data_IF_876929578466
#
_entry.id   IF_876929578466
#
_cell.length_a   1.000
_cell.length_b   1.000
_cell.length_c   1.000
_cell.angle_alpha   90.00
_cell.angle_beta   90.00
_cell.angle_gamma   90.00
#
_symmetry.space_group_name_H-M   'P 1'
#
loop_
_entity.id
_entity.type
_entity.pdbx_description
1 polymer ?
#
# COMPACT_ATOMS: atom_id res chain seq x y z
N UNK A 1 -26.72 18.31 25.17
CA UNK A 1 -26.03 17.24 25.80
C UNK A 1 -24.65 17.41 24.77
N UNK A 2 -23.74 17.42 25.49
CA UNK A 2 -21.91 17.59 25.08
C UNK A 2 -21.66 16.25 23.47
N UNK A 3 -21.17 16.83 22.76
CA UNK A 3 -21.21 15.93 21.79
C UNK A 3 -20.20 14.81 22.09
N UNK A 4 -20.68 13.45 22.11
CA UNK A 4 -19.67 12.55 22.28
C UNK A 4 -18.31 12.61 22.12
N UNK A 5 -17.49 12.52 22.50
CA UNK A 5 -15.82 13.02 21.90
C UNK A 5 -15.85 11.27 21.28
N UNK A 6 -15.54 11.12 19.65
CA UNK A 6 -15.82 10.40 18.76
C UNK A 6 -14.55 9.66 18.68
N UNK A 7 -13.32 9.80 19.21
CA UNK A 7 -12.41 9.11 19.70
C UNK A 7 -12.37 7.87 20.46
N UNK A 8 -13.10 8.18 21.83
CA UNK A 8 -13.53 7.54 22.45
C UNK A 8 -14.81 6.45 21.91
N UNK A 9 -15.78 7.12 21.45
CA UNK A 9 -16.73 6.23 20.81
C UNK A 9 -15.82 4.89 19.47
N UNK A 10 -15.49 5.47 18.73
CA UNK A 10 -14.16 4.66 18.38
C UNK A 10 -13.27 3.97 19.05
N UNK A 11 -12.96 3.77 19.93
CA UNK A 11 -11.67 3.33 20.73
C UNK A 11 -12.91 1.89 21.60
N UNK A 12 -13.84 2.27 22.66
CA UNK A 12 -14.75 1.59 23.01
C UNK A 12 -15.29 0.12 22.34
N UNK A 13 -15.93 0.87 20.55
CA UNK A 13 -16.07 0.17 20.11
C UNK A 13 -15.48 -1.16 19.17
N UNK A 14 -14.12 -0.63 18.44
CA UNK A 14 -13.29 -1.24 18.61
C UNK A 14 -13.44 -2.40 19.44
N UNK A 15 -12.60 -1.74 20.75
CA UNK A 15 -12.35 -3.14 21.66
C UNK A 15 -12.95 -3.89 21.70
N UNK A 16 -14.59 -3.63 22.15
CA UNK A 16 -15.41 -4.98 22.06
C UNK A 16 -15.57 -5.49 20.83
N UNK A 17 -15.33 -4.86 19.88
CA UNK A 17 -15.45 -6.20 18.85
C UNK A 17 -14.42 -6.53 18.45
N UNK A 18 -13.10 -6.27 18.89
CA UNK A 18 -11.60 -6.62 18.23
C UNK A 18 -11.04 -7.12 19.45
N UNK A 19 -11.04 -7.16 20.33
CA UNK A 19 -10.64 -7.74 21.46
C UNK A 19 -9.50 -8.68 21.06
N UNK A 20 -9.53 -9.92 20.74
CA UNK A 20 -9.11 -11.27 20.47
C UNK A 20 -7.50 -10.49 18.95
N UNK A 21 -7.99 -9.50 18.23
CA UNK A 21 -6.91 -9.02 17.25
C UNK A 21 -6.17 -8.32 18.46
N UNK A 22 -6.32 -7.88 19.64
CA UNK A 22 -5.65 -7.08 20.29
C UNK A 22 -4.31 -8.03 21.17
N UNK A 23 -5.34 -9.20 21.80
CA UNK A 23 -4.57 -10.29 21.98
C UNK A 23 -3.23 -10.99 21.42
N UNK A 24 -3.92 -11.48 20.55
CA UNK A 24 -3.09 -11.73 19.31
C UNK A 24 -1.61 -10.80 18.91
N UNK A 25 -2.06 -9.60 18.76
CA UNK A 25 -1.11 -8.95 18.81
C UNK A 25 0.22 -8.77 20.06
N UNK A 26 -0.76 -8.60 20.82
CA UNK A 26 0.18 -8.27 22.21
C UNK A 26 1.06 -9.58 22.74
N UNK A 27 0.09 -11.21 22.42
CA UNK A 27 1.19 -12.44 22.34
C UNK A 27 2.41 -12.14 21.34
N UNK A 28 1.89 -11.66 20.19
CA UNK A 28 3.17 -12.12 19.47
C UNK A 28 3.66 -10.90 19.90
N UNK A 29 3.91 -10.06 20.46
CA UNK A 29 4.98 -8.41 20.78
C UNK A 29 5.75 -9.42 21.67
N UNK A 30 4.82 -9.77 22.77
CA UNK A 30 5.97 -10.48 24.03
C UNK A 30 6.51 -11.37 23.97
N UNK A 31 6.31 -12.01 23.17
CA UNK A 31 6.89 -13.89 22.16
C UNK A 31 7.87 -13.36 21.51
N UNK A 32 8.03 -11.90 20.91
CA UNK A 32 9.60 -11.27 20.23
C UNK A 32 10.99 -11.32 21.36
N UNK A 33 11.70 -12.04 20.65
CA UNK A 33 13.30 -11.60 21.68
C UNK A 33 13.52 -10.07 21.58
N UNK A 34 14.22 -9.29 23.02
CA UNK A 34 14.23 -7.57 22.65
C UNK A 34 15.64 -7.62 21.83
N UNK A 35 16.84 -8.71 21.66
CA UNK A 35 17.75 -8.38 20.73
C UNK A 35 17.34 -9.04 19.64
N UNK A 36 16.84 -8.52 18.80
CA UNK A 36 16.52 -9.04 17.24
C UNK A 36 17.49 -8.14 16.56
N UNK A 37 18.05 -8.53 16.20
CA UNK A 37 19.41 -7.92 15.05
C UNK A 37 18.55 -7.53 13.51
N UNK A 38 17.87 -6.55 13.70
CA UNK A 38 17.41 -5.92 12.27
C UNK A 38 18.07 -4.92 11.57
N UNK A 39 17.79 -4.67 10.31
CA UNK A 39 18.12 -3.15 9.78
C UNK A 39 17.24 -2.15 10.81
N UNK A 40 17.60 -0.67 10.83
CA UNK A 40 16.86 0.54 11.20
C UNK A 40 15.86 0.73 9.86
N UNK A 41 14.40 0.89 9.87
CA UNK A 41 13.56 1.12 8.75
C UNK A 41 13.32 2.60 9.11
N UNK A 42 14.24 3.15 7.52
CA UNK A 42 13.65 4.98 7.44
C UNK A 42 12.31 4.64 6.48
N UNK A 43 11.43 5.29 7.58
CA UNK A 43 9.84 5.95 7.34
C UNK A 43 9.96 7.24 6.63
N UNK A 44 9.03 7.72 5.99
CA UNK A 44 8.61 9.22 5.95
C UNK A 44 7.44 9.73 6.34
N UNK A 45 7.19 11.14 6.68
CA UNK A 45 5.53 11.69 6.48
C UNK A 45 5.81 13.14 5.99
N UNK A 46 4.81 13.40 5.80
CA UNK A 46 4.79 15.08 5.41
C UNK A 46 4.11 15.59 6.81
N UNK A 47 5.07 16.79 7.17
CA UNK A 47 4.42 17.72 8.02
C UNK A 47 4.66 19.21 7.76
N UNK A 48 3.83 19.99 7.61
CA UNK A 48 3.92 21.04 7.87
C UNK A 48 4.34 21.25 6.21
N UNK A 49 3.94 21.12 5.29
CA UNK A 49 4.49 20.48 3.89
C UNK A 49 5.77 20.28 3.42
N UNK A 50 6.91 19.68 4.58
CA UNK A 50 7.76 19.18 4.73
C UNK A 50 7.76 17.57 4.61
N UNK A 51 8.96 17.32 3.96
CA UNK A 51 9.07 15.51 4.25
C UNK A 51 9.87 15.18 5.19
N UNK A 52 9.57 14.79 6.15
CA UNK A 52 10.26 14.13 7.36
C UNK A 52 10.39 13.16 7.18
N UNK A 53 12.00 12.04 7.39
CA UNK A 53 12.35 11.31 7.17
C UNK A 53 12.78 10.58 9.11
N UNK A 54 11.71 9.91 9.59
CA UNK A 54 12.26 9.41 10.92
C UNK A 54 12.74 7.58 10.45
N UNK A 55 13.87 7.32 10.91
CA UNK A 55 14.91 6.27 11.32
C UNK A 55 14.06 5.10 12.65
N UNK A 56 13.61 4.23 12.81
CA UNK A 56 13.42 3.43 13.77
C UNK A 56 14.07 1.94 13.55
N UNK A 57 14.97 1.56 15.39
CA UNK A 57 15.43 0.87 15.55
C UNK A 57 14.91 -0.60 15.12
N UNK A 58 15.42 -1.57 14.73
CA UNK A 58 15.02 -3.09 14.41
C UNK A 58 14.02 -3.51 15.05
N UNK A 59 14.12 -3.37 16.68
CA UNK A 59 13.53 -4.54 17.73
C UNK A 59 12.11 -3.93 17.70
N UNK A 60 11.41 -2.86 16.37
CA UNK A 60 10.20 -2.42 16.61
C UNK A 60 9.25 -3.28 15.96
N UNK A 61 8.21 -3.38 16.33
CA UNK A 61 7.31 -4.21 15.90
C UNK A 61 6.28 -3.33 14.63
N UNK A 62 6.60 -3.90 13.20
CA UNK A 62 5.97 -2.88 12.40
C UNK A 62 4.67 -3.53 11.89
N UNK A 63 3.93 -2.69 12.21
CA UNK A 63 2.80 -2.82 11.62
C UNK A 63 2.27 -2.27 10.21
N UNK A 64 1.48 -2.81 9.57
CA UNK A 64 1.50 -1.89 8.36
C UNK A 64 -0.26 -2.15 8.14
N UNK A 65 -0.80 -0.68 7.29
CA UNK A 65 -1.61 -0.28 7.15
C UNK A 65 -1.47 -0.69 5.01
N UNK A 66 -2.07 -1.07 4.62
CA UNK A 66 -2.81 -0.81 3.04
C UNK A 66 -3.32 0.39 2.34
N UNK A 67 -2.78 1.16 1.35
CA UNK A 67 -3.44 2.09 1.30
C UNK A 67 -3.60 2.43 -0.30
N UNK A 68 -4.22 2.71 -0.98
CA UNK A 68 -4.12 3.00 -2.53
C UNK A 68 -3.75 4.50 -2.58
N UNK A 69 -2.42 4.54 -3.01
CA UNK A 69 -1.78 5.75 -2.75
C UNK A 69 -1.57 6.93 -3.90
N UNK A 70 -1.59 6.12 -5.01
CA UNK A 70 -1.38 6.94 -6.28
C UNK A 70 -2.34 8.21 -6.41
N UNK A 71 -3.55 7.90 -6.28
CA UNK A 71 -4.57 8.75 -6.84
C UNK A 71 -4.73 10.30 -5.36
N UNK A 72 -4.13 11.43 -5.47
CA UNK A 72 -4.59 12.85 -4.69
C UNK A 72 -5.30 12.46 -3.23
N UNK A 73 -6.31 12.02 -3.97
CA UNK A 73 -7.42 12.02 -2.92
C UNK A 73 -7.81 10.61 -1.61
N UNK A 74 -8.23 11.14 -0.56
CA UNK A 74 -8.35 9.94 0.65
C UNK A 74 -9.26 9.28 0.25
N UNK A 75 -9.35 8.34 0.01
CA UNK A 75 -10.99 7.34 0.40
C UNK A 75 -11.57 7.20 1.86
N UNK A 76 -13.10 6.86 1.78
CA UNK A 76 -13.39 6.66 3.05
C UNK A 76 -12.80 5.00 3.61
N UNK A 77 -12.33 4.20 2.53
CA UNK A 77 -11.57 3.14 3.24
C UNK A 77 -10.25 3.27 3.83
N UNK A 78 -9.58 4.20 2.96
CA UNK A 78 -8.80 4.38 3.20
C UNK A 78 -7.97 5.39 4.63
N UNK A 79 -9.03 6.16 4.84
CA UNK A 79 -9.15 6.67 6.72
C UNK A 79 -10.01 5.68 7.48
N UNK A 80 -11.02 4.80 7.77
CA UNK A 80 -11.19 3.81 7.96
C UNK A 80 -9.67 2.50 8.01
N UNK A 81 -8.92 2.21 7.33
CA UNK A 81 -8.01 1.94 7.85
C UNK A 81 -6.53 2.23 8.62
N UNK A 82 -6.68 3.65 8.07
CA UNK A 82 -5.64 4.17 8.93
C UNK A 82 -6.34 4.36 10.41
N UNK A 83 -7.46 4.43 11.04
CA UNK A 83 -7.98 4.95 12.13
C UNK A 83 -7.90 3.26 12.78
N UNK A 84 -8.06 2.13 12.12
CA UNK A 84 -8.28 0.79 12.22
C UNK A 84 -6.23 0.57 12.79
N UNK A 85 -5.94 1.17 12.23
CA UNK A 85 -4.30 1.00 12.50
C UNK A 85 -3.53 1.68 13.18
N UNK A 86 -4.69 3.23 13.88
CA UNK A 86 -4.02 3.75 15.08
C UNK A 86 -4.32 3.29 16.43
N UNK A 87 -5.90 2.68 16.15
CA UNK A 87 -6.24 1.73 17.23
C UNK A 87 -5.56 0.68 17.86
N UNK A 88 -5.27 -0.04 17.02
CA UNK A 88 -4.53 -1.62 16.65
C UNK A 88 -3.15 -1.13 17.35
N UNK A 89 -2.40 -0.17 16.94
CA UNK A 89 -1.06 0.70 17.98
C UNK A 89 -1.37 0.80 19.49
N UNK A 90 -2.38 2.15 19.66
CA UNK A 90 -2.72 2.52 20.83
C UNK A 90 -2.93 1.37 21.77
N UNK A 91 -3.90 0.19 21.07
CA UNK A 91 -4.35 -0.72 22.33
C UNK A 91 -2.93 -2.28 22.33
N UNK A 92 -2.28 -1.78 21.50
CA UNK A 92 -0.98 -2.62 21.39
C UNK A 92 -0.19 -2.71 22.25
N UNK A 93 0.46 -1.13 22.35
CA UNK A 93 1.68 -0.63 23.19
C UNK A 93 0.54 -0.26 24.22
N UNK A 94 -0.46 -0.07 24.65
CA UNK A 94 -1.03 0.27 26.09
C UNK A 94 -0.98 -1.61 26.91
N UNK A 95 -1.29 -2.51 26.11
CA UNK A 95 -1.81 -4.21 26.72
C UNK A 95 -0.33 -4.50 26.84
N UNK A 96 0.98 -3.74 25.97
CA UNK A 96 2.53 -4.58 26.47
C UNK A 96 3.00 -4.17 27.14
N UNK A 97 2.79 -2.73 28.18
CA UNK A 97 3.18 -1.97 28.95
C UNK A 97 2.45 -2.80 30.35
N UNK A 98 1.11 -3.29 30.22
CA UNK A 98 0.31 -2.86 31.59
C UNK A 98 -0.14 -4.41 31.50
N UNK A 99 0.05 -5.33 30.54
CA UNK A 99 -0.42 -6.41 30.38
C UNK A 99 -1.92 -7.02 30.24
N UNK A 100 -1.73 -8.03 29.38
CA UNK A 100 -3.65 -8.03 29.07
C UNK A 100 -4.55 -8.42 30.89
N UNK A 101 -5.41 -7.85 30.38
CA UNK A 101 -6.89 -7.61 31.70
C UNK A 101 -8.08 -7.22 31.20
N UNK A 102 -9.23 -7.50 32.07
CA UNK A 102 -10.36 -6.80 31.33
C UNK A 102 -10.44 -5.48 31.33
N UNK A 103 -10.54 -4.76 30.13
CA UNK A 103 -10.56 -3.56 30.14
C UNK A 103 -11.28 -2.14 30.98
N UNK A 104 -10.92 -1.22 31.76
CA UNK A 104 -12.00 -0.18 32.64
C UNK A 104 -11.46 1.09 32.26
N UNK A 105 -12.50 1.50 32.41
CA UNK A 105 -12.92 3.01 32.57
C UNK A 105 -11.14 4.17 32.36
N UNK A 106 -10.11 3.47 33.53
CA UNK A 106 -9.12 4.43 33.22
C UNK A 106 -8.45 3.81 31.72
N UNK A 107 -8.22 2.92 31.68
CA UNK A 107 -7.68 2.53 30.61
C UNK A 107 -7.91 2.87 29.19
N UNK A 108 -9.39 3.37 29.19
CA UNK A 108 -9.83 4.23 27.51
C UNK A 108 -9.14 5.17 28.22
N UNK A 109 -10.00 6.26 28.93
CA UNK A 109 -8.92 7.86 29.32
C UNK A 109 -7.90 7.50 28.48
N UNK A 110 -6.76 6.77 28.86
CA UNK A 110 -5.18 6.96 28.65
C UNK A 110 -5.28 6.71 27.17
N UNK A 111 -5.09 5.27 26.35
CA UNK A 111 -6.00 5.06 25.24
C UNK A 111 -6.32 6.25 24.56
N UNK A 112 -7.24 6.80 24.60
CA UNK A 112 -7.55 7.75 24.16
C UNK A 112 -6.77 8.90 23.98
N UNK A 113 -6.27 9.38 24.79
CA UNK A 113 -5.38 10.45 25.29
C UNK A 113 -3.49 9.88 24.79
N UNK A 114 -3.73 8.59 24.23
CA UNK A 114 -2.57 8.02 23.70
C UNK A 114 -2.75 8.76 22.23
N UNK A 115 -4.14 8.06 22.08
CA UNK A 115 -4.68 8.10 20.26
C UNK A 115 -4.95 9.47 19.83
N UNK A 116 -5.45 10.57 20.58
CA UNK A 116 -4.86 12.10 20.48
C UNK A 116 -3.37 12.78 20.23
N UNK A 117 -2.25 11.72 19.85
CA UNK A 117 -1.43 11.82 20.07
C UNK A 117 -0.23 11.02 19.10
N UNK A 118 0.49 11.59 18.02
CA UNK A 118 1.84 10.94 17.14
C UNK A 118 1.19 9.59 17.84
N UNK A 119 2.03 8.54 16.87
CA UNK A 119 2.37 7.12 17.50
C UNK A 119 3.41 7.05 18.15
N UNK A 120 3.51 5.97 19.38
CA UNK A 120 4.56 5.81 20.12
C UNK A 120 4.47 5.01 20.97
N UNK A 121 5.92 3.80 20.87
CA UNK A 121 5.98 2.62 21.98
C UNK A 121 7.33 1.49 21.19
N UNK A 122 6.75 0.44 21.51
CA UNK A 122 7.28 -0.63 20.93
C UNK A 122 6.88 -1.18 19.48
N UNK A 123 5.65 -0.75 19.01
CA UNK A 123 4.63 -0.78 17.61
C UNK A 123 4.79 0.50 16.99
N UNK A 124 5.04 0.41 15.77
CA UNK A 124 5.53 1.52 14.79
C UNK A 124 4.32 0.91 13.68
N UNK A 125 3.14 2.01 13.81
CA UNK A 125 2.75 1.66 12.62
C UNK A 125 2.97 2.77 11.36
N UNK A 126 2.65 2.40 10.08
CA UNK A 126 2.94 2.57 8.89
C UNK A 126 2.39 2.33 7.86
N UNK A 127 2.13 3.30 6.53
CA UNK A 127 1.33 2.64 5.37
C UNK A 127 2.34 2.57 4.34
N UNK A 128 2.27 1.50 3.81
CA UNK A 128 3.07 0.82 2.27
C UNK A 128 2.18 1.49 1.28
N UNK A 129 2.84 2.51 0.84
CA UNK A 129 2.35 2.26 -0.45
C UNK A 129 3.19 1.47 -1.55
N UNK A 130 2.36 0.56 -2.29
CA UNK A 130 2.62 -0.43 -3.13
C UNK A 130 2.58 -0.14 -4.55
N UNK A 131 1.59 0.73 -5.04
CA UNK A 131 1.19 1.34 -6.27
C UNK A 131 1.66 2.34 -7.26
N UNK A 132 2.76 2.25 -7.11
CA UNK A 132 3.16 3.32 -8.14
C UNK A 132 3.33 2.78 -9.59
N UNK A 133 2.64 2.04 -9.58
CA UNK A 133 2.84 1.55 -11.45
C UNK A 133 1.52 2.37 -12.49
N UNK A 134 0.80 2.87 -12.29
CA UNK A 134 -0.73 3.87 -12.79
C UNK A 134 -1.51 4.84 -11.89
N UNK A 135 -0.55 6.20 -12.15
CA UNK A 135 -1.00 7.52 -11.14
C UNK A 135 -2.77 7.30 -11.22
N UNK A 136 -3.93 6.34 -12.17
CA UNK A 136 -4.93 6.62 -11.76
C UNK A 136 -5.63 5.66 -12.13
N UNK A 137 -5.17 4.50 -11.45
CA UNK A 137 -5.46 3.00 -11.64
C UNK A 137 -6.47 2.76 -11.47
N UNK A 138 -8.28 3.24 -10.58
CA UNK A 138 -9.36 3.29 -10.60
C UNK A 138 -10.37 4.43 -11.15
N UNK A 139 -9.47 5.66 -12.11
CA UNK A 139 -10.64 6.33 -12.93
C UNK A 139 -11.16 7.72 -12.12
N UNK A 140 -10.69 7.19 -10.50
CA UNK A 140 -10.86 8.25 -9.50
C UNK A 140 -10.62 9.72 -9.68
N UNK A 141 -9.25 9.70 -10.14
CA UNK A 141 -8.09 10.96 -10.08
C UNK A 141 -8.80 12.10 -10.68
N UNK A 142 -9.03 13.23 -10.12
CA UNK A 142 -9.13 14.19 -11.07
C UNK A 142 -8.65 15.35 -11.85
N UNK A 143 -7.10 14.35 -11.98
CA UNK A 143 -5.84 14.38 -13.02
C UNK A 143 -6.04 13.67 -14.16
N UNK A 144 -6.92 12.86 -14.08
CA UNK A 144 -6.79 11.85 -15.37
C UNK A 144 -6.65 12.07 -17.16
N UNK A 145 -7.86 13.50 -17.11
CA UNK A 145 -7.13 13.84 -18.85
C UNK A 145 -5.89 13.96 -18.95
N UNK A 146 -5.77 15.16 -17.89
CA UNK A 146 -4.28 15.84 -18.42
C UNK A 146 -2.81 14.93 -18.01
N UNK A 147 -3.15 13.82 -17.19
CA UNK A 147 -2.07 12.39 -17.06
C UNK A 147 -2.06 11.83 -18.64
N UNK A 148 -3.28 12.05 -19.00
CA UNK A 148 -3.70 10.87 -20.32
C UNK A 148 -3.04 11.92 -21.77
N UNK A 149 -3.08 13.25 -21.41
CA UNK A 149 -2.84 14.58 -22.78
C UNK A 149 -1.33 14.21 -22.35
N UNK A 150 -0.73 14.93 -21.19
CA UNK A 150 0.78 14.32 -20.74
C UNK A 150 1.85 13.48 -21.75
N UNK A 151 0.70 12.97 -22.08
CA UNK A 151 1.58 11.42 -22.44
C UNK A 151 1.76 10.33 -21.01
N UNK A 152 1.34 10.79 -20.27
CA UNK A 152 2.30 9.82 -18.76
C UNK A 152 1.62 8.90 -18.01
N UNK A 153 0.26 8.69 -19.02
CA UNK A 153 -0.49 7.77 -18.33
C UNK A 153 0.08 5.94 -18.27
N UNK A 154 0.77 5.42 -18.76
CA UNK A 154 1.62 4.77 -18.59
C UNK A 154 2.68 4.23 -18.37
N UNK A 155 3.16 5.54 -17.50
CA UNK A 155 4.40 5.78 -17.08
C UNK A 155 4.20 5.24 -15.23
N UNK A 156 5.27 4.58 -14.65
CA UNK A 156 5.37 4.49 -12.87
C UNK A 156 5.09 6.20 -12.67
N UNK A 157 4.09 5.64 -11.49
CA UNK A 157 3.69 6.98 -10.91
C UNK A 157 4.97 7.65 -10.40
N UNK A 158 6.32 7.28 -9.98
CA UNK A 158 7.01 7.50 -9.32
C UNK A 158 7.85 8.57 -10.96
N UNK A 159 7.70 8.21 -11.58
CA UNK A 159 7.83 9.20 -12.51
C UNK A 159 7.21 10.12 -13.29
N UNK A 160 5.76 9.86 -13.30
CA UNK A 160 5.27 11.03 -13.43
C UNK A 160 5.21 12.64 -13.01
N UNK A 161 5.22 13.66 -13.44
CA UNK A 161 5.46 14.98 -13.51
C UNK A 161 4.48 15.83 -13.92
N UNK A 162 4.07 16.98 -12.34
CA UNK A 162 3.27 17.59 -12.51
C UNK A 162 3.57 18.92 -12.96
N UNK A 163 4.11 19.21 -14.05
CA UNK A 163 4.24 20.59 -14.53
C UNK A 163 3.10 20.55 -15.56
N UNK A 164 3.07 19.36 -16.41
CA UNK A 164 1.87 19.41 -17.36
C UNK A 164 0.73 18.36 -16.98
N UNK A 165 0.22 18.43 -16.01
CA UNK A 165 -0.95 18.40 -15.06
C UNK A 165 -2.28 19.15 -14.62
N UNK A 166 -3.52 19.34 -14.92
CA UNK A 166 -4.42 20.09 -14.19
C UNK A 166 -5.80 19.37 -14.15
N UNK A 167 -6.49 20.02 -13.04
CA UNK A 167 -8.07 19.49 -12.75
C UNK A 167 -8.34 19.13 -14.00
N UNK A 168 -9.48 18.32 -14.33
CA UNK A 168 -10.27 18.22 -14.93
C UNK A 168 -11.53 18.63 -14.95
N UNK A 169 -12.39 19.66 -15.23
CA UNK A 169 -13.34 20.19 -15.06
C UNK A 169 -14.63 19.52 -15.00
N UNK A 170 -14.05 18.56 -16.03
CA UNK A 170 -15.58 17.68 -16.55
C UNK A 170 -15.64 16.38 -15.82
N UNK A 171 -14.59 16.30 -15.15
CA UNK A 171 -14.57 15.12 -13.58
C UNK A 171 -15.04 15.60 -12.67
N UNK A 172 -14.26 17.16 -12.18
CA UNK A 172 -15.12 17.70 -10.96
C UNK A 172 -16.99 17.84 -11.61
N UNK A 173 -17.35 18.55 -12.56
CA UNK A 173 -18.44 18.65 -12.71
C UNK A 173 -19.23 17.41 -13.16
N UNK A 174 -18.95 16.64 -13.06
CA UNK A 174 -20.13 14.78 -13.04
C UNK A 174 -19.90 14.66 -11.43
N UNK A 175 -18.54 14.36 -10.81
CA UNK A 175 -18.87 13.80 -9.28
C UNK A 175 -19.10 14.36 -8.57
N UNK A 176 -18.70 15.94 -8.62
CA UNK A 176 -19.12 16.85 -7.24
C UNK A 176 -19.76 16.50 -6.17
N UNK A 177 -19.38 16.03 -4.93
CA UNK A 177 -19.84 15.45 -3.75
C UNK A 177 -20.09 13.63 -4.11
N UNK A 178 -20.30 13.81 -5.10
CA UNK A 178 -19.81 11.61 -5.20
C UNK A 178 -18.62 11.36 -5.47
N UNK A 179 -17.90 11.59 -5.38
CA UNK A 179 -16.28 11.20 -5.25
C UNK A 179 -15.30 12.38 -4.64
N UNK A 180 -15.85 13.51 -5.00
CA UNK A 180 -14.82 14.54 -4.65
C UNK A 180 -15.93 15.51 -4.20
N UNK A 181 -15.22 16.93 -3.54
CA UNK A 181 -15.78 18.01 -3.27
C UNK A 181 -14.99 19.07 -3.44
N UNK A 182 -16.14 20.22 -3.74
CA UNK A 182 -14.91 21.39 -4.03
C UNK A 182 -13.51 21.88 -3.03
N UNK A 183 -13.61 21.98 -1.52
CA UNK A 183 -12.48 22.00 -1.15
C UNK A 183 -11.44 21.14 -1.22
N UNK A 184 -11.59 19.74 -1.78
CA UNK A 184 -10.44 19.03 -1.86
C UNK A 184 -9.70 19.45 -3.87
N UNK A 185 -10.92 19.40 -4.53
CA UNK A 185 -10.41 20.12 -5.58
C UNK A 185 -9.60 21.38 -5.33
N UNK A 186 -10.01 22.25 -4.87
CA UNK A 186 -9.03 23.92 -4.29
C UNK A 186 -7.22 22.58 -3.21
N UNK A 187 -7.93 22.25 -2.42
CA UNK A 187 -6.39 22.07 -1.89
C UNK A 187 -6.14 21.21 -2.98
N UNK A 188 -6.16 20.31 -3.86
CA UNK A 188 -5.44 19.63 -4.92
C UNK A 188 -4.57 20.61 -6.01
N UNK A 189 -5.63 21.89 -6.24
CA UNK A 189 -4.68 22.68 -7.25
C UNK A 189 -3.82 23.55 -6.66
N UNK A 190 -3.82 24.04 -5.39
CA UNK A 190 -3.50 24.62 -4.48
C UNK A 190 -1.87 23.63 -4.47
N UNK A 191 -1.70 22.30 -3.82
CA UNK A 191 -0.29 21.54 -4.08
C UNK A 191 -0.31 21.23 -5.08
N UNK A 192 -0.88 21.07 -6.52
CA UNK A 192 -0.12 20.96 -7.63
C UNK A 192 0.52 22.20 -8.23
N UNK A 193 -0.09 23.56 -7.95
CA UNK A 193 0.88 24.65 -8.28
C UNK A 193 2.33 25.17 -7.50
N UNK A 194 1.85 24.40 -6.23
CA UNK A 194 3.10 24.52 -5.55
C UNK A 194 4.10 23.16 -5.35
N UNK A 195 4.17 22.39 -6.58
CA UNK A 195 4.91 21.43 -6.31
C UNK A 195 6.09 21.26 -7.16
N UNK A 196 7.11 20.57 -6.60
CA UNK A 196 8.35 20.24 -6.64
C UNK A 196 8.87 19.67 -8.22
N UNK A 197 7.43 19.63 -9.33
CA UNK A 197 7.39 18.31 -10.22
C UNK A 197 7.46 16.90 -9.95
N UNK A 198 7.35 16.58 -8.76
CA UNK A 198 6.82 15.38 -8.94
C UNK A 198 5.91 14.79 -8.32
N UNK A 199 4.87 13.73 -8.79
CA UNK A 199 4.28 13.30 -8.54
C UNK A 199 3.32 12.71 -7.09
N UNK A 200 4.33 12.17 -6.83
CA UNK A 200 4.66 11.08 -5.76
C UNK A 200 4.75 12.20 -4.51
N UNK A 201 5.65 13.01 -4.24
CA UNK A 201 5.63 14.10 -3.28
C UNK A 201 4.66 15.28 -3.32
N UNK A 202 3.79 15.58 -4.61
CA UNK A 202 2.34 16.12 -4.48
C UNK A 202 1.20 15.33 -3.56
N UNK A 203 0.82 14.22 -4.20
CA UNK A 203 0.10 13.18 -3.89
C UNK A 203 0.11 12.96 -2.21
N UNK A 204 0.72 12.86 -1.80
CA UNK A 204 1.21 12.55 -0.36
C UNK A 204 1.05 14.00 0.19
N UNK A 205 1.65 15.52 -0.17
CA UNK A 205 1.08 16.36 0.80
C UNK A 205 -0.11 16.16 0.70
N UNK A 206 -1.18 16.28 -0.31
CA UNK A 206 -2.66 16.57 -0.37
C UNK A 206 -3.04 15.32 0.53
N UNK A 207 -2.90 14.01 0.51
CA UNK A 207 -3.05 12.89 1.60
C UNK A 207 -3.02 13.12 3.22
N UNK A 208 -1.52 13.58 3.72
CA UNK A 208 -1.38 14.54 4.41
C UNK A 208 -2.36 15.57 5.24
N UNK A 209 -2.34 16.61 4.09
CA UNK A 209 -3.45 18.03 4.74
C UNK A 209 -4.41 17.15 4.93
N UNK A 210 -5.14 16.16 4.06
CA UNK A 210 -6.50 15.94 4.33
C UNK A 210 -6.65 15.02 5.92
N UNK A 211 -5.51 14.36 6.07
CA UNK A 211 -5.18 13.56 7.49
C UNK A 211 -4.82 14.32 8.73
N UNK A 212 -4.17 15.43 8.38
CA UNK A 212 -4.19 15.95 9.39
C UNK A 212 -5.99 16.79 9.52
N UNK A 213 -6.93 17.51 8.64
CA UNK A 213 -8.02 17.58 8.98
C UNK A 213 -8.67 17.25 9.24
N UNK A 214 -8.59 15.36 9.22
CA UNK A 214 -9.59 14.28 9.97
C UNK A 214 -9.25 14.44 11.31
N UNK A 215 -7.94 15.06 12.19
CA UNK A 215 -8.08 14.93 13.35
C UNK A 215 -8.88 15.87 14.12
N UNK A 216 -9.02 16.74 13.50
CA UNK A 216 -9.76 17.78 14.24
C UNK A 216 -11.59 17.17 14.14
N UNK A 217 -11.72 16.18 13.40
CA UNK A 217 -13.29 15.84 12.93
C UNK A 217 -12.82 14.38 14.19
N UNK A 218 -12.26 13.41 14.18
CA UNK A 218 -12.29 12.49 14.56
C UNK A 218 -11.62 12.21 16.07
N UNK A 219 -10.41 13.19 16.73
CA UNK A 219 -9.62 13.30 17.86
C UNK A 219 -8.64 12.30 17.99
N UNK A 220 -8.29 11.66 16.54
CA UNK A 220 -7.25 10.77 16.27
C UNK A 220 -6.12 11.36 15.60
N UNK A 221 -4.92 11.50 16.12
CA UNK A 221 -3.89 11.40 14.98
C UNK A 221 -3.63 10.47 14.27
N UNK A 222 -3.96 10.79 12.80
CA UNK A 222 -3.66 10.03 11.72
C UNK A 222 -2.49 10.28 10.88
N UNK A 223 -1.78 11.15 11.40
CA UNK A 223 -0.54 11.46 10.85
C UNK A 223 1.52 10.28 10.65
N UNK A 224 0.44 8.97 10.84
CA UNK A 224 0.97 8.03 10.42
C UNK A 224 2.61 7.88 9.24
N UNK A 225 3.28 7.32 9.62
CA UNK A 225 4.57 7.31 8.66
C UNK A 225 4.33 6.40 7.91
N UNK A 226 5.07 6.47 6.07
CA UNK A 226 5.07 5.92 4.93
C UNK A 226 6.25 5.00 4.72
N UNK A 227 5.72 4.32 3.91
CA UNK A 227 6.94 3.71 3.59
C UNK A 227 6.53 3.65 1.92
N UNK A 228 7.27 4.43 0.51
CA UNK A 228 6.84 4.34 -0.51
C UNK A 228 7.51 3.13 -0.78
N UNK A 229 7.10 2.36 -1.99
CA UNK A 229 7.92 1.13 -2.54
C UNK A 229 9.29 1.56 -3.05
N UNK A 230 10.10 0.46 -3.62
CA UNK A 230 11.37 0.95 -3.95
C UNK A 230 11.54 0.97 -5.55
N UNK A 231 10.63 1.62 -6.05
CA UNK A 231 10.81 2.00 -7.40
C UNK A 231 11.97 3.20 -7.87
N UNK A 232 11.79 4.44 -6.58
CA UNK A 232 13.06 5.51 -6.62
C UNK A 232 14.21 5.19 -6.01
N UNK A 233 13.35 3.51 -5.17
CA UNK A 233 14.75 3.17 -3.68
C UNK A 233 15.21 1.96 -4.97
N UNK A 234 15.22 1.53 -5.89
CA UNK A 234 15.57 0.63 -7.02
C UNK A 234 16.88 1.35 -7.47
N UNK A 235 16.53 2.79 -7.93
CA UNK A 235 17.35 3.48 -9.05
C UNK A 235 18.94 3.80 -8.14
N UNK A 236 18.71 3.87 -6.54
CA UNK A 236 19.39 4.39 -5.35
C UNK A 236 20.09 2.73 -5.01
N UNK A 237 19.15 1.81 -5.35
CA UNK A 237 20.14 0.76 -4.32
C UNK A 237 21.23 0.11 -5.37
N UNK A 238 22.13 -0.45 -4.91
CA UNK A 238 23.41 -0.76 -5.76
C UNK A 238 22.95 -2.38 -6.08
N UNK A 239 23.96 -2.96 -7.03
CA UNK A 239 23.66 -4.13 -7.71
C UNK A 239 23.81 -5.61 -6.57
N UNK A 240 24.24 -5.37 -5.41
CA UNK A 240 24.09 -5.61 -4.09
C UNK A 240 22.88 -6.15 -3.11
N UNK A 241 22.04 -5.21 -3.96
CA UNK A 241 20.56 -4.92 -2.70
C UNK A 241 19.75 -6.16 -2.92
N UNK A 242 18.93 -5.88 -2.22
CA UNK A 242 17.80 -6.83 -2.25
C UNK A 242 16.81 -6.77 -3.51
N UNK A 243 16.60 -5.88 -3.77
CA UNK A 243 15.72 -6.03 -4.88
C UNK A 243 16.44 -6.60 -6.47
N UNK A 244 17.75 -5.95 -6.56
CA UNK A 244 18.20 -6.81 -7.31
C UNK A 244 18.77 -8.13 -7.23
N UNK A 245 18.75 -8.57 -5.82
CA UNK A 245 18.80 -10.55 -6.00
C UNK A 245 17.48 -10.86 -6.03
N UNK A 246 16.36 -10.62 -5.75
CA UNK A 246 15.17 -10.86 -5.71
C UNK A 246 14.70 -10.86 -7.63
N UNK A 247 15.04 -9.94 -8.00
CA UNK A 247 14.99 -10.09 -9.25
C UNK A 247 15.67 -10.97 -10.52
N UNK A 248 17.22 -10.91 -9.79
CA UNK A 248 18.05 -12.24 -9.90
C UNK A 248 18.12 -13.49 -9.98
N UNK A 249 17.77 -13.83 -8.44
CA UNK A 249 16.88 -15.22 -8.09
C UNK A 249 15.88 -15.67 -8.67
N UNK A 250 15.09 -14.63 -8.52
CA UNK A 250 13.43 -15.17 -9.31
C UNK A 250 13.40 -15.40 -10.47
N UNK A 251 14.77 -15.02 -11.66
CA UNK A 251 14.46 -15.30 -13.04
C UNK A 251 15.79 -16.31 -13.62
N UNK A 252 16.86 -16.62 -12.51
CA UNK A 252 18.05 -17.66 -13.21
C UNK A 252 17.97 -18.37 -14.15
N UNK A 253 16.52 -19.60 -13.64
CA UNK A 253 16.62 -20.38 -14.37
C UNK A 253 15.07 -20.78 -14.68
N UNK A 254 14.56 -21.76 -15.42
CA UNK A 254 13.36 -21.96 -15.22
C UNK A 254 12.52 -22.63 -13.92
N UNK A 255 13.45 -23.36 -13.52
CA UNK A 255 13.16 -23.77 -11.91
C UNK A 255 12.40 -22.78 -11.36
N UNK A 256 13.69 -21.57 -11.07
CA UNK A 256 13.22 -20.57 -10.05
C UNK A 256 11.81 -19.70 -10.44
N UNK A 257 11.70 -19.79 -11.90
CA UNK A 257 10.84 -19.01 -12.32
C UNK A 257 9.23 -20.21 -12.24
N UNK A 258 9.20 -21.38 -12.59
CA UNK A 258 8.50 -22.14 -12.12
C UNK A 258 7.61 -21.93 -10.81
N UNK A 259 8.89 -22.02 -9.84
CA UNK A 259 8.52 -21.62 -8.76
C UNK A 259 8.13 -20.45 -7.73
N UNK A 260 8.42 -19.70 -8.81
CA UNK A 260 7.72 -18.26 -8.33
C UNK A 260 5.91 -18.53 -9.26
N UNK A 261 6.29 -19.04 -10.33
CA UNK A 261 4.50 -19.08 -10.62
C UNK A 261 3.55 -20.34 -9.84
N UNK A 262 4.06 -21.20 -8.89
CA UNK A 262 3.72 -22.23 -7.95
C UNK A 262 3.05 -21.27 -6.90
N UNK A 263 4.06 -20.49 -6.39
CA UNK A 263 3.69 -19.66 -5.12
C UNK A 263 2.44 -18.11 -5.42
N UNK A 264 2.08 -18.11 -6.73
CA UNK A 264 1.14 -17.14 -7.77
C UNK A 264 -0.13 -17.80 -7.55
N UNK A 265 0.17 -19.32 -8.09
CA UNK A 265 -0.51 -20.32 -7.87
C UNK A 265 -1.33 -20.21 -9.55
N UNK A 266 0.24 -19.77 -10.52
CA UNK A 266 -0.14 -19.72 -11.79
C UNK A 266 0.30 -20.60 -12.62
N UNK A 267 0.14 -20.95 -13.62
CA UNK A 267 0.71 -22.00 -14.79
C UNK A 267 1.48 -21.84 -15.57
N UNK A 268 2.75 -21.93 -15.83
CA UNK A 268 3.71 -21.78 -16.84
C UNK A 268 3.57 -22.06 -18.02
N UNK A 269 2.54 -22.56 -18.57
CA UNK A 269 2.25 -23.39 -20.01
C UNK A 269 2.06 -22.05 -20.66
N UNK A 270 1.78 -21.22 -20.76
CA UNK A 270 1.72 -19.70 -21.51
C UNK A 270 2.92 -18.86 -21.73
N UNK A 271 3.36 -18.86 -20.58
CA UNK A 271 4.86 -18.03 -20.13
C UNK A 271 4.26 -16.58 -20.03
N UNK A 272 3.22 -16.12 -19.70
CA UNK A 272 2.91 -14.79 -20.26
C UNK A 272 3.00 -13.87 -18.70
N UNK A 273 3.12 -14.50 -17.56
CA UNK A 273 3.05 -13.64 -16.51
C UNK A 273 4.53 -13.08 -16.47
N UNK A 274 4.89 -12.04 -15.90
CA UNK A 274 5.85 -11.57 -15.77
C UNK A 274 6.22 -10.89 -14.22
N UNK A 275 7.23 -11.40 -13.65
CA UNK A 275 7.82 -11.51 -12.29
C UNK A 275 7.94 -10.09 -11.98
N UNK A 276 8.66 -9.76 -13.30
CA UNK A 276 9.28 -8.15 -12.83
C UNK A 276 8.64 -7.47 -13.95
N UNK A 277 8.05 -6.15 -14.16
CA UNK A 277 7.46 -5.65 -15.60
C UNK A 277 8.49 -4.68 -15.86
N UNK A 278 9.44 -4.84 -16.87
CA UNK A 278 10.09 -4.25 -17.78
C UNK A 278 9.60 -2.74 -18.11
N UNK A 279 10.66 -2.01 -17.79
CA UNK A 279 9.97 -0.32 -17.92
C UNK A 279 10.61 -0.30 -20.00
N UNK A 280 9.74 0.17 -20.67
CA UNK A 280 10.38 0.96 -21.53
C UNK A 280 11.18 1.83 -21.62
N UNK A 281 12.11 2.04 -22.75
CA UNK A 281 12.85 3.24 -23.25
C UNK A 281 12.46 4.54 -23.60
N UNK A 282 10.78 4.71 -23.70
CA UNK A 282 9.96 5.53 -23.75
C UNK A 282 9.40 5.89 -22.26
N UNK A 283 9.76 5.22 -21.32
CA UNK A 283 9.18 5.56 -20.07
C UNK A 283 8.06 4.75 -19.55
N UNK A 284 7.86 3.76 -20.02
CA UNK A 284 6.44 3.06 -20.08
C UNK A 284 6.57 2.13 -19.23
N UNK A 285 5.82 1.89 -17.88
CA UNK A 285 5.97 0.87 -16.87
C UNK A 285 4.43 0.36 -16.38
N UNK A 286 3.75 0.65 -16.73
CA UNK A 286 2.50 0.09 -16.45
C UNK A 286 1.54 -1.25 -16.94
N UNK A 287 1.76 -2.12 -15.66
CA UNK A 287 1.41 -3.49 -15.54
C UNK A 287 0.16 -4.22 -16.54
N UNK A 288 -0.85 -3.04 -16.29
CA UNK A 288 -2.11 -3.20 -16.99
C UNK A 288 -1.97 -3.07 -18.39
N UNK A 289 -0.66 -2.33 -19.11
CA UNK A 289 -0.16 -2.13 -20.60
C UNK A 289 0.34 -3.56 -21.22
N UNK A 290 1.47 -3.67 -19.97
CA UNK A 290 2.46 -4.84 -20.25
C UNK A 290 1.36 -6.18 -20.67
N UNK A 291 2.45 -6.98 -21.94
CA UNK A 291 1.88 -7.83 -22.72
C UNK A 291 3.51 -8.72 -22.67
N UNK A 292 3.75 -9.72 -21.87
CA UNK A 292 4.77 -10.79 -21.92
C UNK A 292 4.73 -11.44 -22.46
N UNK A 293 6.05 -12.38 -22.61
CA UNK A 293 6.01 -13.82 -23.29
C UNK A 293 7.50 -14.06 -23.17
N UNK A 294 7.75 -15.00 -22.07
CA UNK A 294 9.12 -15.75 -22.23
C UNK A 294 9.41 -16.92 -22.57
N UNK A 295 10.69 -16.73 -23.11
CA UNK A 295 11.31 -17.65 -24.10
C UNK A 295 12.41 -18.21 -23.48
N UNK A 296 12.54 -19.69 -23.20
CA UNK A 296 13.32 -20.21 -22.97
C UNK A 296 14.59 -21.30 -24.19
N UNK A 297 15.45 -21.89 -23.37
CA UNK A 297 16.34 -22.19 -24.11
C UNK A 297 17.25 -23.33 -23.31
N UNK A 298 16.33 -24.72 -23.26
CA UNK A 298 16.75 -25.47 -22.22
C UNK A 298 16.17 -25.13 -20.65
N UNK A 299 16.79 -24.89 -20.31
CA UNK A 299 16.52 -24.05 -18.48
C UNK A 299 16.94 -22.76 -18.38
N UNK A 300 17.58 -22.61 -19.71
CA UNK A 300 17.95 -20.83 -19.24
C UNK A 300 17.12 -19.92 -20.16
N UNK A 301 16.43 -18.89 -19.03
CA UNK A 301 15.64 -17.86 -19.96
C UNK A 301 16.27 -17.43 -20.54
N UNK A 302 15.96 -17.68 -22.45
CA UNK A 302 16.73 -16.98 -23.11
C UNK A 302 16.22 -15.80 -23.62
N UNK A 303 15.10 -15.21 -23.40
CA UNK A 303 15.01 -13.97 -23.57
C UNK A 303 12.77 -13.55 -22.88
N UNK A 304 12.45 -12.38 -22.90
CA UNK A 304 11.33 -11.98 -22.31
C UNK A 304 10.99 -11.17 -23.44
N UNK A 305 9.81 -10.70 -24.35
CA UNK A 305 9.42 -10.27 -25.19
C UNK A 305 8.48 -9.67 -24.34
N UNK A 306 8.26 -8.14 -24.22
CA UNK A 306 6.99 -7.41 -23.93
C UNK A 306 6.61 -6.66 -24.79
N UNK A 307 5.17 -6.85 -25.14
CA UNK A 307 4.19 -5.76 -25.85
C UNK A 307 3.40 -4.56 -25.15
N UNK A 308 4.09 -3.35 -24.69
CA UNK A 308 3.27 -2.31 -24.23
C UNK A 308 1.84 -2.18 -25.18
N UNK A 309 0.63 -1.97 -25.06
CA UNK A 309 -0.26 -1.28 -26.00
C UNK A 309 -1.53 -0.74 -24.83
N UNK A 310 -2.04 0.40 -25.39
CA UNK A 310 -2.86 1.52 -25.01
C UNK A 310 -4.31 0.40 -24.41
N UNK A 311 -4.51 0.23 -23.37
CA UNK A 311 -5.32 -0.61 -22.27
C UNK A 311 -6.35 0.24 -21.59
N UNK A 312 -7.76 0.18 -21.22
CA UNK A 312 -8.74 0.32 -20.14
C UNK A 312 -8.06 -0.36 -18.64
N UNK A 313 -8.25 0.49 -17.53
CA UNK A 313 -7.36 0.38 -16.60
C UNK A 313 -8.35 -0.33 -15.78
N UNK A 314 -8.91 -0.28 -14.55
CA UNK A 314 -9.64 -0.43 -13.40
C UNK A 314 -11.24 0.59 -13.83
N UNK A 315 -12.38 0.03 -13.50
CA UNK A 315 -13.49 1.02 -12.82
C UNK A 315 -13.49 1.30 -11.69
N UNK A 316 -14.60 2.67 -11.26
CA UNK A 316 -14.70 2.91 -9.91
C UNK A 316 -15.84 2.32 -9.39
N UNK A 317 -16.29 2.28 -8.44
CA UNK A 317 -18.00 1.71 -7.91
C UNK A 317 -18.66 2.66 -8.11
N UNK A 318 -18.83 4.06 -8.74
CA UNK A 318 -19.78 4.75 -9.11
C UNK A 318 -19.96 5.27 -10.65
N UNK A 319 -19.24 4.66 -11.47
CA UNK A 319 -19.57 4.83 -13.06
C UNK A 319 -18.32 3.77 -13.73
N UNK A 320 -18.71 2.52 -13.84
CA UNK A 320 -18.35 1.21 -14.78
C UNK A 320 -17.75 1.42 -16.15
N UNK A 321 -18.39 2.65 -16.70
CA UNK A 321 -18.18 2.71 -17.68
C UNK A 321 -17.05 4.09 -18.34
N UNK A 322 -16.81 5.03 -17.30
CA UNK A 322 -16.01 5.51 -17.02
C UNK A 322 -14.41 5.10 -16.87
N UNK A 323 -13.86 4.47 -17.67
CA UNK A 323 -12.65 3.46 -17.21
C UNK A 323 -11.53 4.95 -17.71
N UNK A 324 -10.55 4.73 -17.18
CA UNK A 324 -9.46 5.36 -17.55
C UNK A 324 -8.29 4.58 -18.22
N UNK A 325 -7.13 5.15 -18.93
CA UNK A 325 -6.26 4.98 -20.07
C UNK A 325 -4.79 4.48 -19.71
N UNK A 326 -4.64 3.83 -19.65
CA UNK A 326 -2.46 3.86 -19.75
C UNK A 326 -2.76 3.82 -21.06
N UNK A 327 -2.29 4.39 -21.93
CA UNK A 327 -1.80 4.98 -23.56
C UNK A 327 -0.20 4.31 -23.50
N UNK A 328 -0.05 3.25 -24.16
CA UNK A 328 1.21 2.95 -24.75
C UNK A 328 0.96 2.13 -25.90
N UNK A 329 2.71 2.44 -26.95
CA UNK A 329 2.51 1.30 -27.82
C UNK A 329 4.27 1.14 -28.16
N UNK A 330 4.23 0.19 -27.70
CA UNK A 330 5.89 -0.20 -27.39
C UNK A 330 6.15 -2.01 -27.74
N UNK A 331 7.27 -2.07 -28.20
CA UNK A 331 7.21 -4.11 -29.03
C UNK A 331 8.75 -4.12 -28.88
N UNK A 332 9.63 -4.84 -27.47
CA UNK A 332 10.77 -4.54 -27.17
C UNK A 332 10.61 -6.17 -26.95
N UNK A 333 12.43 -6.73 -26.75
CA UNK A 333 13.24 -7.60 -25.91
C UNK A 333 14.21 -7.60 -25.25
N UNK A 334 14.15 -8.26 -23.90
CA UNK A 334 15.48 -8.49 -23.28
C UNK A 334 15.77 -9.56 -23.46
N UNK A 335 17.02 -9.90 -23.17
CA UNK A 335 17.66 -10.80 -23.30
C UNK A 335 17.80 -11.38 -22.00
N UNK A 336 17.33 -12.76 -21.27
CA UNK A 336 17.15 -13.07 -19.94
C UNK A 336 18.78 -13.01 -19.72
N UNK A 337 19.91 -12.89 -19.92
CA UNK A 337 20.96 -12.41 -19.12
C UNK A 337 20.57 -11.02 -18.42
N UNK A 338 19.99 -10.18 -18.86
CA UNK A 338 20.04 -8.88 -18.31
C UNK A 338 19.45 -9.17 -17.40
N UNK A 339 18.01 -9.84 -16.78
CA UNK A 339 17.48 -10.29 -15.70
C UNK A 339 17.93 -11.40 -14.56
N UNK A 340 19.25 -11.56 -15.19
CA UNK A 340 19.97 -12.38 -14.59
C UNK A 340 21.35 -11.79 -13.59
N UNK A 341 21.64 -10.86 -14.48
CA UNK A 341 22.42 -9.79 -13.89
C UNK A 341 22.34 -8.75 -13.96
N UNK A 342 20.79 -8.77 -13.22
CA UNK A 342 19.95 -7.35 -13.04
C UNK A 342 21.11 -6.27 -12.70
N UNK A 343 20.74 -5.07 -13.20
CA UNK A 343 20.48 -3.68 -13.08
C UNK A 343 19.60 -2.63 -13.02
N UNK A 344 19.16 -2.10 -12.48
CA UNK A 344 18.03 -1.11 -12.89
C UNK A 344 18.65 0.30 -13.61
N UNK A 345 19.63 0.25 -13.85
CA UNK A 345 20.02 1.20 -15.66
C UNK A 345 20.32 1.01 -16.98
N UNK A 346 20.48 -0.28 -16.80
CA UNK A 346 20.12 -1.47 -17.92
C UNK A 346 18.90 -1.46 -18.34
N UNK A 347 17.94 -2.17 -17.52
CA UNK A 347 16.77 -2.69 -17.72
C UNK A 347 16.15 -2.57 -16.75
N UNK A 348 15.29 -1.24 -16.18
CA UNK A 348 14.23 -0.77 -15.50
C UNK A 348 13.58 -2.04 -15.24
N UNK A 349 13.39 -2.49 -14.19
CA UNK A 349 11.78 -2.80 -14.01
C UNK A 349 11.04 -3.34 -12.84
N UNK A 350 9.81 -3.37 -12.82
CA UNK A 350 9.30 -3.41 -11.27
C UNK A 350 8.44 -5.11 -10.94
N UNK A 351 9.41 -5.41 -9.50
CA UNK A 351 9.20 -7.01 -9.08
C UNK A 351 8.21 -7.31 -8.21
N UNK A 352 6.86 -6.30 -8.69
CA UNK A 352 5.87 -5.56 -7.71
C UNK A 352 5.33 -6.51 -6.67
N UNK A 353 4.95 -8.04 -7.18
CA UNK A 353 4.53 -8.88 -5.96
C UNK A 353 5.89 -9.23 -5.04
N UNK A 354 6.99 -9.32 -5.77
CA UNK A 354 7.78 -9.92 -4.10
C UNK A 354 8.08 -8.77 -3.56
N UNK A 355 7.87 -7.11 -3.64
CA UNK A 355 8.35 -6.46 -2.67
C UNK A 355 6.72 -6.14 -1.57
N UNK A 356 5.68 -6.25 -2.30
CA UNK A 356 5.01 -6.61 -1.44
C UNK A 356 5.20 -7.65 -0.59
N UNK A 357 5.66 -8.43 -1.10
CA UNK A 357 5.89 -10.37 -0.24
C UNK A 357 6.89 -10.17 0.78
N UNK A 358 7.66 -9.39 0.07
CA UNK A 358 9.73 -9.74 1.02
C UNK A 358 10.21 -7.96 1.26
N UNK A 359 9.69 -7.47 0.81
CA UNK A 359 10.28 -6.23 0.91
C UNK A 359 10.33 -5.03 1.08
N UNK A 360 8.63 -5.69 2.21
CA UNK A 360 8.53 -4.30 2.96
C UNK A 360 8.74 -5.42 4.71
N UNK A 361 9.01 -4.40 5.56
CA UNK A 361 9.81 -4.78 6.89
C UNK A 361 8.49 -5.44 8.35
N UNK A 362 7.33 -5.55 7.60
CA UNK A 362 6.43 -5.66 8.67
C UNK A 362 6.07 -7.33 9.21
N UNK A 363 6.42 -7.10 10.83
CA UNK A 363 5.72 -8.02 11.54
C UNK A 363 4.11 -8.16 11.96
N UNK A 364 3.12 -7.89 10.79
CA UNK A 364 2.07 -7.62 10.81
C UNK A 364 1.26 -6.56 9.54
N UNK A 365 0.14 -7.13 9.01
CA UNK A 365 -0.26 -6.02 8.06
C UNK A 365 -1.95 -6.25 8.55
N UNK A 366 -2.59 -4.84 8.23
CA UNK A 366 -4.15 -4.54 8.03
C UNK A 366 -4.25 -5.05 6.52
N UNK A 367 -5.66 -5.12 5.85
CA UNK A 367 -5.62 -5.23 5.15
C UNK A 367 -7.24 -4.88 5.28
N UNK A 368 -8.17 -4.33 4.16
CA UNK A 368 -9.35 -3.77 3.86
C UNK A 368 -10.15 -4.99 3.39
N UNK A 369 -11.23 -5.36 3.63
CA UNK A 369 -12.41 -6.40 2.75
C UNK A 369 -11.92 -7.71 2.53
N UNK A 370 -11.02 -8.14 2.80
CA UNK A 370 -10.37 -9.77 3.01
C UNK A 370 -11.15 -10.70 2.74
N UNK A 371 -12.49 -10.84 1.60
CA UNK A 371 -12.88 -11.53 0.94
C UNK A 371 -14.14 -11.17 0.20
N UNK A 372 -14.33 -9.96 0.06
CA UNK A 372 -15.34 -9.00 -0.97
C UNK A 372 -14.41 -9.01 -2.29
N UNK A 373 -12.93 -8.27 -2.13
CA UNK A 373 -12.51 -8.38 -3.47
C UNK A 373 -11.48 -8.94 -3.43
N UNK A 374 -11.43 -10.54 -3.50
CA UNK A 374 -10.53 -10.65 -3.79
C UNK A 374 -9.05 -11.23 -2.81
N UNK A 375 -8.65 -10.11 -1.89
CA UNK A 375 -7.05 -10.07 -1.58
C UNK A 375 -7.24 -11.79 -0.59
N UNK A 376 -7.73 -12.43 -1.08
CA UNK A 376 -7.88 -13.79 -0.24
C UNK A 376 -6.82 -14.91 -0.89
N UNK A 377 -6.59 -14.45 -2.30
CA UNK A 377 -5.56 -15.08 -3.52
C UNK A 377 -4.57 -14.39 -3.16
N UNK A 378 -4.16 -12.88 -2.99
CA UNK A 378 -2.85 -12.26 -2.61
C UNK A 378 -2.16 -12.61 -1.46
N UNK A 379 -3.24 -12.65 -0.66
CA UNK A 379 -2.30 -13.54 0.77
C UNK A 379 -1.90 -14.75 0.60
N UNK A 380 -2.98 -15.62 -0.18
CA UNK A 380 -2.00 -16.97 -0.13
C UNK A 380 -1.08 -17.24 -0.76
N UNK A 381 -0.96 -15.76 -1.85
CA UNK A 381 0.53 -16.19 -2.69
C UNK A 381 1.61 -15.56 -2.21
N UNK A 382 1.11 -14.46 -0.94
CA UNK A 382 2.90 -13.92 -0.41
C UNK A 382 2.87 -15.02 0.83
N UNK A 383 2.59 -15.88 1.41
CA UNK A 383 2.49 -17.05 2.06
C UNK A 383 3.52 -17.82 1.59
N UNK A 384 2.67 -18.60 0.45
CA UNK A 384 3.58 -19.32 -0.28
C UNK A 384 4.91 -19.02 -0.61
N UNK A 385 5.45 -17.59 -0.81
CA UNK A 385 6.28 -17.57 -1.21
C UNK A 385 7.35 -17.28 -0.08
N UNK A 386 6.54 -16.99 1.10
CA UNK A 386 7.41 -16.80 2.55
C UNK A 386 8.40 -18.29 2.47
N UNK A 387 7.06 -18.81 2.51
CA UNK A 387 7.31 -20.15 2.85
C UNK A 387 8.37 -20.95 1.89
N UNK A 388 8.43 -20.92 1.03
CA UNK A 388 9.04 -21.17 0.20
C UNK A 388 11.12 -20.26 0.33
N UNK A 389 10.79 -19.65 0.49
CA UNK A 389 12.37 -18.64 0.76
C UNK A 389 12.14 -19.31 2.35
N UNK A 390 11.65 -19.91 2.77
CA UNK A 390 12.14 -20.32 4.22
C UNK A 390 12.62 -21.43 4.10
N UNK A 391 11.92 -22.47 3.16
CA UNK A 391 12.66 -23.69 2.92
C UNK A 391 13.43 -23.90 1.60
N UNK A 392 13.98 -22.40 1.42
CA UNK A 392 15.22 -22.25 0.10
C UNK A 392 15.00 -23.08 -1.14
N UNK A 393 13.53 -22.70 -1.37
CA UNK A 393 13.12 -23.56 -2.28
C UNK A 393 13.44 -22.50 -3.93
N UNK A 394 13.18 -21.03 -3.50
CA UNK A 394 13.44 -19.86 -4.19
C UNK A 394 14.49 -18.89 -4.26
N UNK A 395 14.41 -17.69 -2.75
CA UNK A 395 15.34 -16.77 -3.25
C UNK A 395 15.68 -17.14 -1.68
N UNK A 396 17.22 -17.45 -1.64
CA UNK A 396 17.92 -18.00 -0.62
C UNK A 396 18.66 -16.15 0.52
N UNK A 397 19.25 -16.89 1.35
CA UNK A 397 20.26 -16.22 2.23
C UNK A 397 19.34 -14.47 2.54
N UNK A 398 18.19 -14.78 2.54
CA UNK A 398 17.71 -13.54 2.76
C UNK A 398 17.84 -12.42 4.00
N UNK A 399 18.03 -13.49 5.21
CA UNK A 399 18.73 -12.97 6.24
C UNK A 399 20.51 -11.84 6.03
N UNK A 400 21.09 -11.78 4.98
CA UNK A 400 21.93 -10.98 4.41
C UNK A 400 21.42 -9.88 4.40
N UNK A 401 19.92 -9.50 4.10
CA UNK A 401 19.09 -8.57 3.68
C UNK A 401 18.32 -7.76 5.35
N UNK A 402 18.66 -9.17 6.26
CA UNK A 402 18.00 -8.58 7.69
C UNK A 402 16.07 -9.12 7.45
N UNK A 403 15.75 -9.27 6.17
CA UNK A 403 14.37 -10.24 5.72
C UNK A 403 13.86 -10.81 6.60
N UNK A 404 12.68 -10.71 7.28
CA UNK A 404 12.26 -12.06 8.26
C UNK A 404 11.69 -12.61 7.24
N UNK A 405 11.97 -14.23 6.81
CA UNK A 405 10.81 -15.33 5.65
C UNK A 405 9.84 -15.23 6.50
N UNK A 406 9.54 -15.52 7.83
CA UNK A 406 8.61 -15.24 9.15
C UNK A 406 7.08 -15.09 8.59
N UNK A 407 6.13 -15.43 8.12
CA UNK A 407 4.40 -14.76 7.90
C UNK A 407 4.44 -13.91 9.28
N UNK A 408 3.77 -12.81 8.33
CA UNK A 408 3.74 -11.56 9.43
C UNK A 408 2.55 -11.79 9.92
N UNK A 409 1.63 -11.32 11.03
CA UNK A 409 0.14 -11.42 11.21
C UNK A 409 -0.58 -10.69 10.24
N UNK A 410 -1.92 -11.14 10.04
CA UNK A 410 -2.65 -10.30 8.94
C UNK A 410 -3.71 -10.41 9.76
N UNK A 411 -4.54 -8.82 9.89
CA UNK A 411 -6.04 -8.46 10.46
C UNK A 411 -6.71 -8.38 9.13
N UNK A 412 -8.08 -8.61 9.35
CA UNK A 412 -8.63 -8.23 7.90
C UNK A 412 -9.82 -6.68 8.95
N UNK A 413 -10.28 -5.69 8.43
CA UNK A 413 -11.29 -5.02 8.48
C UNK A 413 -12.65 -6.25 7.90
N UNK A 414 -13.52 -6.40 9.00
CA UNK A 414 -14.76 -7.04 8.48
C UNK A 414 -15.47 -6.36 7.40
N UNK A 415 -16.00 -6.77 6.16
CA UNK A 415 -16.48 -6.20 5.38
C UNK A 415 -18.00 -5.99 5.89
N UNK A 416 -18.44 -6.27 6.90
CA UNK A 416 -19.80 -6.12 7.55
C UNK A 416 -19.87 -4.60 8.03
N UNK A 417 -18.55 -4.51 8.70
CA UNK A 417 -17.93 -3.15 9.40
C UNK A 417 -17.18 -1.99 8.35
N UNK A 418 -17.14 -2.21 6.96
CA UNK A 418 -16.43 -1.25 6.29
C UNK A 418 -17.67 0.34 5.95
N UNK A 419 -16.93 1.12 6.14
CA UNK A 419 -17.50 2.33 6.36
C UNK A 419 -17.76 2.60 4.55
N UNK A 420 -19.07 3.29 4.21
CA UNK A 420 -19.41 3.29 2.48
C UNK A 420 -20.03 4.67 2.52
N UNK A 421 -19.88 5.47 1.78
CA UNK A 421 -20.72 6.58 1.60
C UNK A 421 -21.70 6.39 1.56
N UNK A 422 -22.44 7.07 2.16
CA UNK A 422 -24.26 7.31 2.73
C UNK A 422 -25.02 7.38 1.64
N UNK A 423 -24.72 8.20 1.03
CA UNK A 423 -25.49 8.42 -0.06
C UNK A 423 -25.16 7.73 -1.55
N UNK A 424 -23.95 7.55 -2.08
CA UNK A 424 -23.68 6.50 -3.04
C UNK A 424 -23.41 5.25 -2.93
N UNK A 425 -23.36 4.52 -1.37
CA UNK A 425 -22.82 3.43 -0.81
C UNK A 425 -21.76 2.16 -1.88
N UNK A 426 -20.67 3.66 -1.69
CA UNK A 426 -19.96 3.20 -2.44
C UNK A 426 -18.09 3.20 -1.47
N UNK A 427 -16.85 2.52 -1.59
CA UNK A 427 -15.78 2.82 -0.84
C UNK A 427 -14.84 3.62 -1.64
N UNK A 428 -14.88 3.79 -2.87
CA UNK A 428 -14.23 4.36 -3.44
C UNK A 428 -14.16 6.31 -3.32
N UNK A 429 -15.32 6.80 -2.70
CA UNK A 429 -15.87 8.19 -2.36
C UNK A 429 -14.56 9.03 -1.41
N UNK A 430 -14.25 10.07 -1.76
CA UNK A 430 -13.11 10.60 -0.45
C UNK A 430 -13.96 10.93 0.15
N UNK A 431 -13.17 11.31 1.60
CA UNK A 431 -13.59 11.28 2.28
C UNK A 431 -14.82 12.87 3.16
N UNK A 432 -13.64 13.84 1.82
CA UNK A 432 -13.94 15.24 1.94
C UNK A 432 -15.77 15.82 1.35
N UNK A 433 -16.00 14.52 0.58
CA UNK A 433 -17.51 14.44 0.18
C UNK A 433 -18.50 14.03 1.56
N UNK A 434 -17.82 13.74 2.77
CA UNK A 434 -18.77 12.91 3.70
C UNK A 434 -18.98 14.08 4.63
N UNK A 435 -20.89 14.69 4.32
CA UNK A 435 -21.32 15.57 5.46
C UNK A 435 -20.85 15.73 6.81
N UNK A 436 -20.87 14.26 6.85
CA UNK A 436 -21.22 13.69 8.76
C UNK A 436 -20.45 12.77 9.03
N UNK A 437 -19.02 12.87 9.22
CA UNK A 437 -17.97 12.08 9.16
C UNK A 437 -18.44 11.12 10.49
N UNK A 438 -19.24 11.80 11.39
CA UNK A 438 -19.72 11.52 12.92
C UNK A 438 -20.17 10.17 13.03
N UNK A 439 -21.16 9.79 11.66
CA UNK A 439 -21.88 8.78 11.02
C UNK A 439 -20.94 7.76 10.91
N UNK A 440 -19.88 7.67 10.83
CA UNK A 440 -18.72 6.41 10.57
C UNK A 440 -18.44 5.86 11.66
N UNK A 441 -18.34 6.95 12.97
CA UNK A 441 -17.61 6.24 14.39
C UNK A 441 -18.63 5.71 15.13
N UNK A 442 -19.84 6.42 14.93
CA UNK A 442 -21.25 5.82 15.28
C UNK A 442 -21.69 4.01 14.82
N UNK A 443 -21.21 3.92 13.42
CA UNK A 443 -21.30 2.62 12.50
C UNK A 443 -20.53 1.60 13.24
N UNK A 444 -18.63 2.33 13.73
CA UNK A 444 -17.73 1.19 14.87
C UNK A 444 -17.40 0.90 13.55
N UNK A 445 -16.41 -0.09 13.77
CA UNK A 445 -15.58 -0.76 13.49
C UNK A 445 -14.70 -2.56 13.89
N UNK A 446 -14.80 -3.43 12.76
CA UNK A 446 -14.05 -4.69 13.95
C UNK A 446 -12.85 -5.08 12.57
N UNK A 447 -11.49 -5.08 13.43
CA UNK A 447 -10.49 -5.82 12.92
C UNK A 447 -10.42 -7.36 13.39
N UNK A 448 -10.52 -8.28 12.60
CA UNK A 448 -10.19 -9.59 12.73
C UNK A 448 -8.82 -10.36 12.29
N UNK A 449 -8.15 -11.00 13.13
CA UNK A 449 -7.08 -11.86 12.69
C UNK A 449 -7.35 -13.47 12.06
N UNK A 450 -6.47 -13.24 10.86
CA UNK A 450 -6.61 -14.25 9.86
C UNK A 450 -5.97 -15.31 10.29
N UNK A 451 -6.44 -15.91 11.35
CA UNK A 451 -6.04 -17.02 11.42
C UNK A 451 -5.55 -17.82 10.78
N UNK A 452 -6.39 -18.48 10.07
CA UNK A 452 -6.21 -19.35 8.62
C UNK A 452 -4.66 -18.93 7.65
N UNK A 453 -4.20 -18.18 8.37
CA UNK A 453 -3.14 -17.37 6.67
C UNK A 453 -1.46 -16.93 8.08
N UNK A 454 -1.69 -18.09 8.32
CA UNK A 454 -0.18 -18.29 9.52
C UNK A 454 1.01 -18.96 8.84
#
# INVERSE_FOLDING_TARGET
MLSRDLCCLLAEDFLKNSWESVKVLVERITSLPENSSRSPVSLFRFKDDHKVLSKFEGNHFFLRGSVEYANPQLTVEEVQGIIGLRLLEAFGNYFVDYGLHEPDGQDFCQICETLKKPPKGRIVPFLLNTDEIEPDRYSMNPLKNSIVESGQSAFPAAYVKTNDLSIDPKFFKKYEGSLISKNEIDLINENLETSSNSYLDFVDRVKYAQLDNLFEIFGIDLSISALRMPLSTLETEGENGLIHDIIRESHKDYEAISQSYACMKRSMSKRTTLLSTPHSSKGYGSKRAARGKMYFEGMKLKSIRVKYRTTLLYPNEVDSEEVSIAKADDDFTIDGEKLVNYSFSETPSSPQFFLYSLGSPEDAAVWHGVGTFGASRLLRSMISLRHACNEGLLIKNLDKYQIKTKVPLHFSLDPKHMWVNPVYNNIDSSIGCIIDPSKFARKGMKLEYLSVFK
#
